data_IF_186990305608
#
_entry.id   IF_186990305608
#
_cell.length_a   1.000
_cell.length_b   1.000
_cell.length_c   1.000
_cell.angle_alpha   90.00
_cell.angle_beta   90.00
_cell.angle_gamma   90.00
#
_symmetry.space_group_name_H-M   'P 1'
#
loop_
_entity.id
_entity.type
_entity.pdbx_description
1 polymer ?
#
# COMPACT_ATOMS: atom_id res chain seq x y z
N UNK A 1 14.51 -16.35 -7.42
CA UNK A 1 13.51 -16.71 -8.46
C UNK A 1 14.21 -15.37 -9.23
N UNK A 2 14.84 -16.16 -10.28
CA UNK A 2 15.45 -15.12 -10.85
C UNK A 2 14.92 -14.09 -12.11
N UNK A 3 14.79 -13.16 -12.17
CA UNK A 3 14.03 -12.82 -13.96
C UNK A 3 15.04 -12.73 -14.77
N UNK A 4 14.62 -13.72 -15.70
CA UNK A 4 15.00 -13.77 -17.09
C UNK A 4 15.23 -11.94 -17.62
N UNK A 5 16.06 -12.02 -18.58
CA UNK A 5 16.12 -10.54 -18.39
C UNK A 5 15.66 -10.30 -20.24
N UNK A 6 15.67 -11.47 -20.40
CA UNK A 6 15.52 -11.77 -22.07
C UNK A 6 13.86 -12.39 -22.69
N UNK A 7 12.73 -12.20 -21.38
CA UNK A 7 11.47 -11.90 -21.76
C UNK A 7 11.12 -10.67 -20.74
N UNK A 8 10.07 -9.95 -22.03
CA UNK A 8 9.71 -8.76 -21.94
C UNK A 8 8.28 -9.11 -20.98
N UNK A 9 8.10 -9.09 -19.65
CA UNK A 9 6.74 -9.65 -18.82
C UNK A 9 5.96 -8.26 -19.07
N UNK A 10 4.36 -8.26 -19.26
CA UNK A 10 3.60 -7.37 -19.38
C UNK A 10 3.99 -6.50 -18.19
N UNK A 11 3.20 -5.67 -18.16
CA UNK A 11 3.70 -4.35 -16.62
C UNK A 11 2.47 -5.07 -16.15
N UNK A 12 3.18 -5.40 -14.28
CA UNK A 12 2.26 -5.68 -13.91
C UNK A 12 1.59 -4.94 -12.61
N UNK A 13 1.09 -5.22 -12.13
CA UNK A 13 0.02 -4.34 -11.08
C UNK A 13 0.04 -5.38 -9.88
N UNK A 14 0.75 -5.16 -9.09
CA UNK A 14 0.61 -5.15 -7.17
C UNK A 14 -0.44 -5.10 -6.80
N UNK A 15 -1.49 -6.00 -7.03
CA UNK A 15 -3.62 -5.42 -6.90
C UNK A 15 -3.51 -5.41 -5.23
N UNK A 16 -2.54 -5.65 -4.16
CA UNK A 16 -2.36 -5.87 -3.11
C UNK A 16 -1.48 -5.87 -2.16
N UNK A 17 -0.63 -4.75 -1.45
CA UNK A 17 0.31 -4.94 -1.20
C UNK A 17 -0.15 -3.65 0.72
N UNK A 18 0.77 -3.94 1.74
CA UNK A 18 1.01 -3.31 2.73
C UNK A 18 2.50 -2.67 2.89
N UNK A 19 2.41 -1.54 2.04
CA UNK A 19 3.68 -0.71 2.31
C UNK A 19 3.97 -0.25 3.84
N UNK A 20 3.15 -0.03 4.06
CA UNK A 20 3.21 0.54 5.90
C UNK A 20 3.64 -0.46 6.90
N UNK A 21 3.54 -1.35 6.87
CA UNK A 21 3.80 -2.67 7.38
C UNK A 21 5.42 -2.10 8.00
N UNK A 22 5.53 -2.38 9.32
CA UNK A 22 6.28 -2.10 10.55
C UNK A 22 7.89 -2.85 9.72
N UNK A 23 8.09 -4.06 9.22
CA UNK A 23 8.59 -4.45 8.73
C UNK A 23 9.43 -3.85 7.52
N UNK A 24 8.54 -3.68 6.16
CA UNK A 24 8.74 -2.76 4.81
C UNK A 24 9.03 -1.59 5.09
N UNK A 25 8.40 -0.87 5.98
CA UNK A 25 8.62 0.71 6.31
C UNK A 25 9.93 1.31 6.41
N UNK A 26 10.64 0.47 7.32
CA UNK A 26 12.59 0.63 7.56
C UNK A 26 13.03 0.35 6.30
N UNK A 27 12.44 -0.01 5.59
CA UNK A 27 13.60 -0.44 3.97
C UNK A 27 12.50 -0.37 2.50
N UNK A 28 11.49 0.91 2.88
CA UNK A 28 10.40 1.06 1.88
C UNK A 28 11.07 1.51 0.36
N UNK A 29 11.61 1.70 0.43
CA UNK A 29 12.53 2.93 -0.92
C UNK A 29 13.24 1.94 -1.69
N UNK A 30 14.07 0.65 -1.33
CA UNK A 30 14.40 -0.05 -1.65
C UNK A 30 14.33 -1.17 -2.57
N UNK A 31 12.71 -1.54 -1.19
CA UNK A 31 11.48 -2.68 -1.62
C UNK A 31 11.13 -2.04 -3.03
N UNK A 32 10.30 -0.47 -3.35
CA UNK A 32 10.05 -0.31 -4.30
C UNK A 32 10.50 -0.31 -5.26
N UNK A 33 12.04 0.31 -5.40
CA UNK A 33 12.86 0.12 -6.08
C UNK A 33 13.27 -1.55 -6.98
N UNK A 34 13.22 -2.04 -6.15
CA UNK A 34 13.28 -4.03 -6.49
C UNK A 34 11.72 -3.86 -7.32
N UNK A 35 10.80 -3.85 -6.82
CA UNK A 35 9.54 -3.78 -7.63
C UNK A 35 9.53 -3.30 -8.73
N UNK A 36 9.57 -1.99 -8.71
CA UNK A 36 9.74 -1.25 -10.30
C UNK A 36 10.96 -1.97 -11.19
N UNK A 37 12.17 -2.85 -10.63
CA UNK A 37 13.08 -3.16 -11.11
C UNK A 37 12.37 -4.63 -11.75
N UNK A 38 11.87 -5.08 -10.81
CA UNK A 38 10.44 -6.59 -11.43
C UNK A 38 9.71 -6.44 -12.61
N UNK A 39 9.41 -5.29 -12.89
CA UNK A 39 8.27 -4.78 -13.90
C UNK A 39 6.77 -4.63 -13.38
N UNK A 40 6.84 -4.22 -11.92
CA UNK A 40 5.72 -3.49 -10.96
C UNK A 40 5.35 -2.07 -11.70
N UNK A 41 4.51 -2.13 -11.80
CA UNK A 41 3.73 -0.61 -12.69
C UNK A 41 3.27 0.20 -11.61
N UNK A 42 2.24 -0.40 -11.14
CA UNK A 42 1.44 -0.02 -10.30
C UNK A 42 1.00 -1.02 -8.77
N UNK A 43 0.88 -0.31 -7.66
CA UNK A 43 0.67 -0.97 -6.11
C UNK A 43 -0.35 -0.47 -5.56
N UNK A 44 -1.44 -1.16 -5.35
CA UNK A 44 -2.66 -0.75 -4.55
C UNK A 44 -2.34 -1.11 -2.98
N UNK A 45 -2.21 -0.18 -2.23
CA UNK A 45 -1.56 -0.29 -0.62
C UNK A 45 -2.70 -0.17 0.02
N UNK A 46 -3.06 -1.03 0.95
CA UNK A 46 -4.24 -1.58 2.19
C UNK A 46 -4.14 -1.10 3.32
N UNK A 47 -4.56 0.25 3.69
CA UNK A 47 -4.86 0.16 5.17
C UNK A 47 -5.84 -0.67 5.71
N UNK A 48 -5.16 -0.62 7.07
CA UNK A 48 -5.61 -2.08 7.90
C UNK A 48 -6.71 -1.77 9.12
N UNK A 49 -6.02 -0.12 9.46
CA UNK A 49 -6.96 0.37 10.77
C UNK A 49 -6.70 1.72 10.53
N UNK A 50 -6.98 2.95 11.60
CA UNK A 50 -7.56 3.99 11.68
C UNK A 50 -5.79 4.57 12.08
N UNK A 51 -5.21 4.05 13.00
CA UNK A 51 -3.92 4.52 13.22
C UNK A 51 -3.04 4.36 11.56
N UNK A 52 -3.22 3.93 10.65
CA UNK A 52 -2.29 3.70 9.44
C UNK A 52 -2.78 4.56 8.18
N UNK A 53 -3.89 4.76 8.25
CA UNK A 53 -4.66 5.54 6.67
C UNK A 53 -3.83 6.86 6.73
N UNK A 54 -3.42 7.82 7.50
CA UNK A 54 -2.72 8.66 7.46
C UNK A 54 -1.24 8.10 6.37
N UNK A 55 -0.66 7.61 7.10
CA UNK A 55 0.82 7.13 6.49
C UNK A 55 0.61 6.48 4.99
N UNK A 56 -0.54 5.72 4.71
CA UNK A 56 -1.28 4.76 4.04
C UNK A 56 -1.20 5.92 2.31
N UNK A 57 -2.27 7.01 3.28
CA UNK A 57 -2.29 8.03 2.03
C UNK A 57 -1.26 9.21 1.65
N UNK A 58 0.01 8.88 2.62
CA UNK A 58 0.73 9.08 2.19
C UNK A 58 2.23 9.39 1.41
N UNK A 59 2.06 8.08 1.34
CA UNK A 59 2.33 6.79 0.25
C UNK A 59 2.23 7.10 -1.40
N UNK A 60 0.75 7.27 -1.25
CA UNK A 60 -0.42 7.36 -2.63
C UNK A 60 0.29 9.14 -3.17
N UNK A 61 0.43 9.86 -1.99
CA UNK A 61 0.98 11.15 -3.00
C UNK A 61 2.12 11.45 -3.08
N UNK A 62 3.39 10.55 -2.61
CA UNK A 62 4.82 10.45 -2.56
C UNK A 62 4.57 10.02 -3.60
N UNK A 63 4.12 8.89 -4.12
CA UNK A 63 4.59 7.81 -5.18
C UNK A 63 3.11 7.73 -5.99
N UNK A 64 3.61 8.49 -7.40
CA UNK A 64 2.63 7.89 -8.54
C UNK A 64 2.49 6.47 -8.89
N UNK A 65 2.79 5.92 -9.03
CA UNK A 65 3.03 4.22 -8.80
C UNK A 65 2.10 3.22 -7.46
N UNK A 66 1.67 4.06 -6.94
CA UNK A 66 1.08 3.68 -5.55
C UNK A 66 -0.71 4.25 -5.30
N UNK A 67 -1.37 3.39 -5.74
CA UNK A 67 -3.15 3.91 -5.27
C UNK A 67 -2.99 3.29 -4.14
N UNK A 68 -4.22 3.75 -3.29
CA UNK A 68 -4.47 3.38 -2.47
C UNK A 68 -6.17 2.96 -1.84
N UNK A 69 -5.84 2.18 -0.80
CA UNK A 69 -7.38 1.88 -0.69
C UNK A 69 -7.62 1.55 0.71
N UNK A 70 -8.35 2.18 1.80
CA UNK A 70 -8.18 2.75 2.85
C UNK A 70 -9.59 1.80 3.22
N UNK A 71 -9.77 1.24 5.00
CA UNK A 71 -10.69 0.36 5.49
C UNK A 71 -10.29 -0.36 6.57
N UNK A 72 -10.79 -1.17 7.36
CA UNK A 72 -11.12 -1.91 8.39
C UNK A 72 -10.50 -3.41 8.04
N UNK A 73 -9.27 -4.03 8.11
CA UNK A 73 -9.19 -5.27 8.99
C UNK A 73 -10.15 -5.73 9.51
N UNK A 74 -10.73 -6.97 9.20
CA UNK A 74 -11.51 -8.16 10.96
C UNK A 74 -10.50 -8.31 11.76
N UNK A 75 -9.06 -7.60 11.99
CA UNK A 75 -8.33 -8.50 12.98
C UNK A 75 -8.74 -6.74 13.47
N UNK A 76 -8.92 -5.86 13.53
CA UNK A 76 -8.78 -4.30 14.21
C UNK A 76 -10.06 -4.09 14.18
N UNK A 77 -11.50 -4.65 13.83
CA UNK A 77 -12.29 -4.17 14.39
C UNK A 77 -13.18 -4.40 15.57
N UNK A 78 -12.55 -4.93 16.45
CA UNK A 78 -12.71 -4.54 17.83
C UNK A 78 -11.57 -3.93 18.31
N UNK A 79 -10.93 -3.17 17.85
CA UNK A 79 -10.22 -2.28 17.77
C UNK A 79 -10.36 -0.80 17.71
N UNK A 80 -11.44 -0.71 16.40
CA UNK A 80 -11.90 0.43 15.95
C UNK A 80 -12.42 1.51 16.98
N UNK A 81 -12.54 2.64 16.66
CA UNK A 81 -12.86 4.07 17.59
C UNK A 81 -14.42 4.21 17.01
N UNK A 82 -15.59 4.85 18.03
CA UNK A 82 -16.62 4.63 17.55
C UNK A 82 -16.60 5.74 16.48
N UNK A 83 -16.06 6.56 16.06
CA UNK A 83 -15.76 7.90 15.30
C UNK A 83 -15.33 6.99 13.65
N UNK A 84 -14.94 5.87 13.82
CA UNK A 84 -14.13 5.11 12.53
C UNK A 84 -14.59 5.04 10.86
N UNK A 85 -15.69 4.96 10.79
CA UNK A 85 -16.52 5.75 9.44
C UNK A 85 -16.22 6.95 9.36
N UNK A 86 -16.56 7.94 10.30
CA UNK A 86 -16.50 9.17 9.83
C UNK A 86 -15.19 9.74 9.76
N UNK A 87 -14.49 8.86 10.57
CA UNK A 87 -13.02 9.52 10.44
C UNK A 87 -12.16 8.91 8.84
N UNK A 88 -12.77 7.34 8.55
CA UNK A 88 -12.81 7.08 6.72
C UNK A 88 -13.33 8.28 6.12
N UNK A 89 -14.07 8.26 5.56
CA UNK A 89 -15.24 9.66 5.18
C UNK A 89 -13.94 10.92 5.37
N UNK A 90 -14.02 11.50 6.70
CA UNK A 90 -12.89 12.41 6.23
C UNK A 90 -11.92 12.53 5.10
N UNK A 91 -11.10 11.37 5.08
CA UNK A 91 -9.72 11.61 4.54
C UNK A 91 -10.55 10.55 3.00
N UNK A 92 -11.46 10.85 2.84
CA UNK A 92 -11.57 10.03 1.53
C UNK A 92 -12.53 11.09 0.35
N UNK A 93 -12.95 12.32 1.23
CA UNK A 93 -14.43 13.22 1.01
C UNK A 93 -13.22 14.34 0.01
#
# INVERSE_FOLDING_TARGET
>A
MLIDPTIIYPDLVDSHCHLQDGFLRHNLEPALTRARAAGVRLMCCNGTHEGDWDYVLGLGQMHKDICVSLGLHPWYVQNRSALWIENLEALVA
#
